data_IF_395130649170
#
_entry.id   IF_395130649170
#
_cell.length_a   1.000
_cell.length_b   1.000
_cell.length_c   1.000
_cell.angle_alpha   90.00
_cell.angle_beta   90.00
_cell.angle_gamma   90.00
#
_symmetry.space_group_name_H-M   'P 1'
#
loop_
_entity.id
_entity.type
_entity.pdbx_description
1 polymer ?
#
# COMPACT_ATOMS: atom_id res chain seq x y z
N UNK A 1 0.80 22.51 -39.94
CA UNK A 1 0.25 22.92 -38.71
C UNK A 1 -0.77 21.68 -37.81
N UNK A 2 0.80 21.04 -37.15
CA UNK A 2 1.09 20.87 -35.97
C UNK A 2 0.11 21.94 -34.32
N UNK A 3 0.07 20.27 -33.47
CA UNK A 3 -0.21 20.93 -32.45
C UNK A 3 -1.75 20.66 -31.62
N UNK A 4 -1.80 19.19 -31.08
CA UNK A 4 -1.69 19.12 -29.48
C UNK A 4 -1.84 17.73 -29.07
N UNK A 5 -0.90 17.28 -29.06
CA UNK A 5 -0.94 15.98 -27.96
C UNK A 5 -0.79 16.39 -26.63
N UNK A 6 -0.71 15.56 -25.51
CA UNK A 6 -0.46 15.77 -24.17
C UNK A 6 -0.68 16.48 -23.11
N UNK A 7 -1.55 15.79 -21.70
CA UNK A 7 -1.96 16.09 -21.01
C UNK A 7 -2.95 15.66 -19.53
N UNK A 8 -2.92 14.67 -19.43
CA UNK A 8 -3.78 13.30 -19.17
C UNK A 8 -2.96 12.56 -17.45
N UNK A 9 -1.32 12.55 -17.84
CA UNK A 9 -1.42 11.15 -17.80
C UNK A 9 -0.26 11.37 -15.73
N UNK A 10 -0.38 12.19 -15.59
CA UNK A 10 0.48 12.64 -13.83
C UNK A 10 -0.39 12.95 -12.89
N UNK A 11 -1.31 13.47 -13.15
CA UNK A 11 -1.90 14.23 -11.74
C UNK A 11 -2.67 13.19 -10.94
N UNK A 12 -2.95 11.78 -11.55
CA UNK A 12 -3.62 10.07 -10.50
C UNK A 12 -2.72 10.19 -9.84
N UNK A 13 -1.29 9.75 -9.58
CA UNK A 13 -0.16 9.09 -9.18
C UNK A 13 0.05 10.07 -7.95
N UNK A 14 0.61 10.96 -7.90
CA UNK A 14 0.51 11.97 -6.71
C UNK A 14 -0.55 12.10 -5.86
N UNK A 15 -1.85 11.90 -5.84
CA UNK A 15 -3.13 12.28 -5.38
C UNK A 15 -3.24 10.29 -4.75
N UNK A 16 -2.71 9.47 -5.13
CA UNK A 16 -2.82 8.05 -4.39
C UNK A 16 -1.86 7.95 -3.49
N UNK A 17 -0.71 8.61 -3.98
CA UNK A 17 0.41 8.65 -2.87
C UNK A 17 0.53 9.41 -1.55
N UNK A 18 0.11 10.71 -1.81
CA UNK A 18 -0.95 11.54 -1.00
C UNK A 18 -1.91 11.00 0.36
N UNK A 19 -3.06 10.10 -0.32
CA UNK A 19 -3.47 9.43 0.10
C UNK A 19 -3.19 8.43 1.33
N UNK A 20 -2.29 7.40 0.23
CA UNK A 20 -0.81 6.41 1.31
C UNK A 20 -0.62 7.09 2.50
N UNK A 21 0.19 7.95 1.92
CA UNK A 21 0.72 8.82 3.48
C UNK A 21 -0.40 9.38 4.71
N UNK A 22 -0.97 9.59 4.28
CA UNK A 22 -2.28 9.77 4.90
C UNK A 22 -2.97 8.85 5.84
N UNK A 23 -3.45 8.02 5.36
CA UNK A 23 -3.40 6.61 6.20
C UNK A 23 -1.96 5.91 6.82
N UNK A 24 -1.32 6.06 6.06
CA UNK A 24 -0.10 5.64 7.35
C UNK A 24 -0.04 6.13 8.12
N UNK A 25 0.00 7.54 8.28
CA UNK A 25 -0.18 8.52 9.87
C UNK A 25 -1.20 8.08 10.41
N UNK A 26 -2.67 8.09 9.93
CA UNK A 26 -3.53 7.75 10.72
C UNK A 26 -2.87 6.14 11.28
N UNK A 27 -3.02 4.88 11.01
CA UNK A 27 -2.46 4.08 11.73
C UNK A 27 -1.29 3.83 12.62
N UNK A 28 -0.23 5.01 12.61
CA UNK A 28 0.71 5.48 13.33
C UNK A 28 -0.19 5.97 14.44
N UNK A 29 -0.56 6.84 14.20
CA UNK A 29 -1.76 7.80 15.36
C UNK A 29 -2.43 6.66 16.10
N UNK A 30 -2.98 5.69 15.42
CA UNK A 30 -4.36 4.83 16.00
C UNK A 30 -3.27 3.72 16.99
N UNK A 31 -1.87 3.26 16.28
CA UNK A 31 -1.25 2.40 17.07
C UNK A 31 -1.05 2.90 18.86
N UNK A 32 -0.04 4.17 18.99
CA UNK A 32 0.32 5.48 19.96
C UNK A 32 -0.87 5.28 20.81
N UNK A 33 -2.40 5.58 20.50
CA UNK A 33 -3.29 6.19 21.16
C UNK A 33 -3.62 4.85 21.72
N UNK A 34 -3.69 3.81 21.06
CA UNK A 34 -3.88 2.80 21.89
C UNK A 34 -3.19 2.10 22.88
N UNK A 35 -1.77 1.85 22.35
CA UNK A 35 -0.91 1.52 23.66
C UNK A 35 -0.89 2.45 24.52
N UNK A 36 -0.47 3.88 24.50
CA UNK A 36 -0.93 4.61 25.68
C UNK A 36 -1.89 4.57 26.33
N UNK A 37 -3.27 3.95 25.67
CA UNK A 37 -4.49 3.65 26.60
C UNK A 37 -4.50 2.64 27.26
N UNK A 38 -3.54 1.47 26.92
CA UNK A 38 -3.44 0.09 27.41
C UNK A 38 -2.71 0.48 28.78
N UNK A 39 -1.39 1.44 29.04
CA UNK A 39 -0.27 1.66 29.42
C UNK A 39 -1.16 1.94 30.49
N UNK A 40 -1.44 3.48 30.49
CA UNK A 40 -2.22 4.17 31.23
C UNK A 40 -3.26 3.64 32.16
N UNK A 41 -4.09 2.92 31.50
CA UNK A 41 -5.54 1.85 32.29
C UNK A 41 -4.65 0.94 33.29
N UNK A 42 -3.74 0.35 33.03
CA UNK A 42 -2.69 -0.81 33.63
C UNK A 42 -2.47 0.00 34.78
N UNK A 43 -1.60 1.22 34.56
CA UNK A 43 -0.90 1.66 35.61
C UNK A 43 -1.89 2.07 36.94
N UNK A 44 -2.99 2.83 36.40
CA UNK A 44 -4.01 3.24 37.32
C UNK A 44 -4.46 2.25 38.02
N UNK A 45 -5.03 0.88 37.23
CA UNK A 45 -5.25 -0.17 38.14
C UNK A 45 -4.04 -0.80 39.03
N UNK A 46 -3.08 -0.87 39.11
CA UNK A 46 -1.99 -1.17 39.69
C UNK A 46 -2.01 -0.02 40.77
N UNK A 47 -1.96 1.61 40.68
CA UNK A 47 -2.31 2.53 41.83
C UNK A 47 -2.98 1.89 42.27
N UNK A 48 -4.27 1.71 42.04
CA UNK A 48 -5.29 1.71 42.66
C UNK A 48 -5.59 0.33 43.63
N UNK A 49 -4.60 -0.89 43.19
CA UNK A 49 -4.38 -2.20 44.07
C UNK A 49 -3.81 -1.54 45.13
N UNK A 50 -2.76 -0.98 45.35
CA UNK A 50 -1.53 -0.34 46.52
C UNK A 50 -1.81 -0.39 47.66
N UNK A 51 -1.98 -1.52 48.19
CA UNK A 51 -2.68 -1.15 50.08
C UNK A 51 -1.79 -0.35 50.79
N UNK A 52 -2.34 1.15 51.63
CA UNK A 52 -1.33 1.70 52.44
C UNK A 52 -0.99 0.96 53.27
N UNK A 53 -0.05 0.44 53.77
CA UNK A 53 0.20 0.05 55.42
C UNK A 53 -0.55 0.77 56.95
N UNK A 54 -0.38 2.44 56.24
CA UNK A 54 -0.34 3.11 56.97
C UNK A 54 -1.56 3.94 57.24
N UNK A 55 -2.54 3.39 56.50
CA UNK A 55 -4.34 4.22 56.82
C UNK A 55 -4.55 3.21 57.63
N UNK A 56 -4.99 3.86 58.78
CA UNK A 56 -5.65 4.11 60.12
C UNK A 56 -6.44 3.38 59.96
N UNK A 57 -6.58 1.86 59.71
CA UNK A 57 -7.20 0.70 59.48
C UNK A 57 -8.96 1.02 60.41
N UNK A 58 -8.63 1.50 61.17
CA UNK A 58 -10.11 0.94 62.65
C UNK A 58 -11.15 1.86 62.99
N UNK A 59 -11.16 2.97 62.41
CA UNK A 59 -12.08 4.15 62.74
C UNK A 59 -13.74 4.30 62.17
N UNK A 60 -13.28 4.28 60.74
CA UNK A 60 -14.89 4.74 59.67
C UNK A 60 -15.29 3.29 58.80
N UNK A 61 -16.14 3.11 59.08
CA UNK A 61 -16.53 1.47 58.49
C UNK A 61 -17.78 1.76 57.38
N UNK A 62 -18.43 3.23 57.17
CA UNK A 62 -19.40 3.59 56.18
C UNK A 62 -18.80 4.37 55.04
N UNK A 63 -18.04 4.87 55.13
CA UNK A 63 -16.86 5.75 54.30
C UNK A 63 -16.31 4.59 53.51
N UNK A 64 -15.99 3.74 54.49
CA UNK A 64 -14.92 3.02 52.90
C UNK A 64 -15.68 2.19 52.38
N UNK A 65 -17.14 2.17 52.52
CA UNK A 65 -18.22 1.40 51.25
C UNK A 65 -18.36 2.06 50.20
N UNK A 66 -18.25 3.06 50.30
CA UNK A 66 -18.72 4.43 49.23
C UNK A 66 -17.64 4.19 48.38
N UNK A 67 -16.42 4.46 48.97
CA UNK A 67 -14.99 4.31 48.61
C UNK A 67 -14.33 3.22 48.06
N UNK A 68 -15.24 1.90 48.50
CA UNK A 68 -14.60 0.66 48.01
C UNK A 68 -15.05 0.79 46.63
N UNK A 69 -16.66 0.56 46.30
CA UNK A 69 -17.37 0.78 45.57
C UNK A 69 -16.96 1.31 44.48
N UNK A 70 -16.69 2.57 44.47
CA UNK A 70 -15.87 3.71 43.30
C UNK A 70 -14.77 3.14 43.10
N UNK A 71 -13.65 2.75 43.49
CA UNK A 71 -12.43 1.84 42.84
C UNK A 71 -13.08 0.84 42.42
N UNK A 72 -13.78 -0.05 42.68
CA UNK A 72 -14.00 -1.06 41.90
C UNK A 72 -14.63 -1.00 41.23
N UNK A 73 -15.28 -0.29 40.84
CA UNK A 73 -16.12 0.60 39.61
C UNK A 73 -15.16 0.67 38.13
N UNK A 74 -14.18 1.70 39.29
CA UNK A 74 -13.47 2.55 38.27
C UNK A 74 -12.85 1.42 37.26
N UNK A 75 -11.69 0.17 38.58
CA UNK A 75 -10.54 -0.58 38.46
C UNK A 75 -11.57 -1.68 36.97
N UNK A 76 -12.92 -1.94 37.07
CA UNK A 76 -13.77 -2.56 36.04
C UNK A 76 -13.71 -1.92 34.36
N UNK A 77 -13.91 -0.31 34.67
CA UNK A 77 -14.22 0.41 33.67
C UNK A 77 -12.73 0.54 32.78
N UNK A 78 -11.73 0.38 33.42
CA UNK A 78 -10.11 0.83 33.06
C UNK A 78 -10.08 -0.66 32.67
N UNK A 79 -10.27 -1.82 33.30
CA UNK A 79 -10.43 -3.18 32.29
C UNK A 79 -10.94 -3.09 31.16
N UNK A 80 -12.38 -2.92 31.10
CA UNK A 80 -12.76 -2.89 30.20
C UNK A 80 -12.26 -2.29 28.64
N UNK A 81 -11.75 -0.64 28.88
CA UNK A 81 -10.83 0.47 28.13
C UNK A 81 -9.51 -0.72 27.54
N UNK A 82 -8.75 -1.02 28.34
CA UNK A 82 -7.91 -2.18 28.00
C UNK A 82 -8.39 -3.12 27.03
N UNK A 83 -9.16 -4.14 27.19
CA UNK A 83 -9.47 -4.65 25.99
C UNK A 83 -10.50 -4.17 24.95
N UNK A 84 -10.94 -3.43 25.00
CA UNK A 84 -11.42 -2.35 23.65
C UNK A 84 -10.36 -1.86 23.06
N UNK A 85 -9.20 -1.15 23.90
CA UNK A 85 -7.92 -0.41 22.70
C UNK A 85 -6.70 -2.29 22.12
N UNK A 86 -7.46 -3.60 23.34
CA UNK A 86 -6.71 -4.68 22.16
C UNK A 86 -7.55 -4.97 21.40
N UNK A 87 -8.76 -4.74 20.81
CA UNK A 87 -9.50 -5.20 20.27
C UNK A 87 -9.18 -3.86 18.90
N UNK A 88 -8.79 -2.46 19.09
CA UNK A 88 -8.60 -1.64 18.19
C UNK A 88 -7.70 -2.10 17.61
N UNK A 89 -6.56 -2.72 18.24
CA UNK A 89 -5.28 -3.12 17.92
C UNK A 89 -5.55 -4.13 17.09
N UNK A 90 -6.02 -5.24 17.30
CA UNK A 90 -6.48 -6.21 16.31
C UNK A 90 -7.33 -6.04 15.32
N UNK A 91 -7.96 -4.99 15.23
CA UNK A 91 -8.87 -4.20 13.90
C UNK A 91 -7.82 -3.75 12.94
N UNK A 92 -6.70 -2.89 13.51
CA UNK A 92 -5.47 -2.45 12.84
C UNK A 92 -4.31 -3.11 12.17
N UNK A 93 -4.60 -4.30 12.87
CA UNK A 93 -3.62 -5.30 12.64
C UNK A 93 -4.24 -5.92 10.81
N UNK A 94 -5.76 -5.77 10.86
CA UNK A 94 -6.60 -6.60 9.95
C UNK A 94 -6.76 -5.32 8.90
N UNK A 95 -6.34 -4.40 9.24
CA UNK A 95 -6.57 -2.54 8.17
C UNK A 95 -5.34 -2.83 7.46
N UNK A 96 -3.75 -2.90 8.50
CA UNK A 96 -3.05 -3.14 7.61
C UNK A 96 -2.21 -4.28 6.54
N UNK A 97 -2.93 -5.61 6.83
CA UNK A 97 -2.87 -6.82 6.13
C UNK A 97 -3.72 -6.55 4.94
N UNK A 98 -4.85 -5.59 4.63
CA UNK A 98 -5.81 -5.62 3.35
C UNK A 98 -5.21 -4.08 2.63
N UNK A 99 -4.40 -3.30 3.51
CA UNK A 99 -3.50 -2.07 2.90
C UNK A 99 -2.52 -2.51 2.02
N UNK A 100 -1.84 -3.40 2.54
CA UNK A 100 -0.93 -4.36 2.05
C UNK A 100 -1.17 -4.83 0.68
N UNK A 101 -2.22 -5.79 0.76
CA UNK A 101 -2.29 -6.94 0.11
C UNK A 101 -3.24 -6.29 -1.20
N UNK A 102 -4.07 -5.14 -1.19
CA UNK A 102 -5.20 -4.83 -1.84
C UNK A 102 -4.13 -3.21 -2.18
N UNK A 103 -3.39 -2.93 -2.29
CA UNK A 103 -3.17 -1.68 -2.79
C UNK A 103 -1.43 -2.12 -3.79
N UNK A 104 -0.87 -3.47 -3.11
CA UNK A 104 0.21 -3.75 -3.91
C UNK A 104 -0.33 -4.75 -5.23
N UNK A 105 -1.15 -5.47 -5.40
CA UNK A 105 -2.05 -5.81 -6.34
C UNK A 105 -2.32 -4.56 -7.07
N UNK A 106 -2.54 -3.52 -6.85
CA UNK A 106 -3.14 -2.80 -7.67
C UNK A 106 -1.34 -2.04 -8.35
N UNK A 107 -0.34 -1.79 -7.69
CA UNK A 107 1.06 -1.56 -7.97
C UNK A 107 1.41 -2.70 -9.58
N UNK A 108 1.26 -3.77 -8.69
CA UNK A 108 1.80 -4.85 -9.56
C UNK A 108 0.90 -4.69 -10.66
N UNK A 109 -0.08 -4.79 -11.17
CA UNK A 109 -1.08 -4.85 -12.07
C UNK A 109 -0.75 -3.70 -12.89
N UNK A 110 -0.46 -2.30 -12.26
CA UNK A 110 -0.14 -1.43 -13.45
C UNK A 110 1.44 -1.56 -13.65
N UNK A 111 2.24 -2.03 -12.91
CA UNK A 111 3.80 -2.19 -13.25
C UNK A 111 3.49 -3.90 -14.26
N UNK A 112 2.91 -4.69 -14.40
CA UNK A 112 2.40 -5.51 -15.42
C UNK A 112 2.04 -4.87 -17.07
N UNK A 113 1.16 -3.75 -16.69
CA UNK A 113 0.46 -3.49 -18.08
C UNK A 113 1.34 -2.28 -18.86
N UNK A 114 2.35 -1.97 -17.92
CA UNK A 114 3.63 -1.02 -18.25
C UNK A 114 4.30 -1.77 -19.11
N UNK A 115 4.68 -2.72 -18.76
CA UNK A 115 5.89 -4.08 -19.08
C UNK A 115 5.48 -4.49 -20.79
N UNK A 116 4.11 -4.55 -20.54
CA UNK A 116 3.20 -5.15 -21.40
C UNK A 116 2.82 -4.06 -22.92
N UNK A 117 3.01 -3.03 -22.26
CA UNK A 117 2.85 -1.73 -23.17
C UNK A 117 4.28 -1.81 -24.30
N UNK A 118 5.15 -1.67 -23.26
CA UNK A 118 6.72 -1.52 -23.70
C UNK A 118 7.29 -2.46 -24.46
N UNK A 119 6.85 -3.92 -24.18
CA UNK A 119 7.13 -5.07 -25.16
C UNK A 119 6.37 -5.48 -26.36
N UNK A 120 5.02 -4.90 -26.19
CA UNK A 120 4.23 -4.65 -27.43
C UNK A 120 4.99 -3.84 -29.00
N UNK A 121 4.98 -2.62 -28.02
CA UNK A 121 6.01 -1.59 -29.02
C UNK A 121 7.25 -2.08 -29.41
N UNK A 122 7.62 -2.76 -28.69
CA UNK A 122 9.39 -3.44 -29.23
C UNK A 122 8.79 -4.38 -30.29
N UNK A 123 7.82 -5.25 -30.07
CA UNK A 123 7.62 -6.06 -30.94
C UNK A 123 7.26 -5.42 -32.22
N UNK A 124 6.75 -4.44 -32.15
CA UNK A 124 5.76 -3.89 -33.48
C UNK A 124 6.96 -3.42 -34.07
N UNK A 125 7.92 -2.19 -33.31
CA UNK A 125 9.03 -1.80 -33.76
C UNK A 125 10.10 -3.06 -34.53
N UNK A 126 10.37 -4.10 -34.28
CA UNK A 126 11.00 -5.57 -34.60
C UNK A 126 10.33 -5.88 -35.98
N UNK A 127 9.19 -6.17 -35.82
CA UNK A 127 8.49 -6.48 -36.75
C UNK A 127 8.47 -5.58 -38.29
N UNK A 128 8.37 -4.44 -37.84
CA UNK A 128 8.76 -3.32 -38.69
C UNK A 128 10.10 -3.31 -39.42
N UNK A 129 11.06 -3.57 -39.02
CA UNK A 129 12.73 -3.77 -39.13
C UNK A 129 12.43 -4.75 -40.36
N UNK A 130 12.01 -5.88 -39.70
CA UNK A 130 12.28 -7.20 -40.61
C UNK A 130 11.02 -7.10 -41.86
N UNK A 131 10.29 -6.77 -41.47
CA UNK A 131 9.34 -6.23 -43.04
C UNK A 131 10.25 -5.21 -44.10
N UNK A 132 11.07 -4.25 -43.46
CA UNK A 132 11.48 -3.44 -44.00
C UNK A 132 12.78 -4.10 -44.76
N UNK A 133 13.74 -5.03 -44.11
CA UNK A 133 14.91 -5.96 -44.54
C UNK A 133 14.29 -6.99 -45.52
N UNK A 134 13.06 -7.41 -45.64
CA UNK A 134 12.50 -8.08 -46.37
C UNK A 134 12.21 -7.54 -47.67
N UNK A 135 11.84 -6.68 -47.58
CA UNK A 135 11.57 -5.56 -49.12
C UNK A 135 13.09 -5.27 -49.54
N UNK A 136 14.30 -5.13 -48.87
CA UNK A 136 15.49 -4.57 -48.98
C UNK A 136 15.89 -6.07 -49.76
N UNK A 137 16.17 -7.05 -49.61
CA UNK A 137 16.49 -8.54 -49.86
C UNK A 137 16.07 -8.54 -51.29
N UNK A 138 14.43 -8.88 -51.24
CA UNK A 138 13.65 -8.92 -52.76
C UNK A 138 13.83 -7.76 -53.95
N UNK A 139 14.47 -6.50 -53.41
CA UNK A 139 14.78 -5.89 -54.08
C UNK A 139 16.45 -5.97 -54.65
N UNK A 140 16.82 -6.50 -54.20
CA UNK A 140 18.51 -6.74 -54.61
C UNK A 140 17.97 -7.83 -54.94
N UNK A 141 17.60 -8.99 -54.86
CA UNK A 141 17.12 -10.21 -55.83
C UNK A 141 16.93 -9.64 -57.26
N UNK A 142 15.53 -9.40 -57.22
CA UNK A 142 15.31 -8.30 -58.22
C UNK A 142 15.98 -7.24 -59.19
N UNK A 143 17.16 -7.14 -58.87
CA UNK A 143 18.11 -6.11 -59.30
C UNK A 143 19.24 -7.00 -60.24
N UNK A 144 19.58 -8.19 -59.03
CA UNK A 144 20.69 -9.42 -59.64
C UNK A 144 19.63 -10.24 -60.77
N UNK A 145 18.71 -10.57 -60.82
CA UNK A 145 18.32 -11.12 -61.99
C UNK A 145 18.01 -10.50 -63.09
N UNK A 146 17.48 -9.04 -63.17
CA UNK A 146 17.39 -8.27 -64.19
C UNK A 146 18.90 -7.72 -64.77
N UNK A 147 20.10 -7.80 -63.93
CA UNK A 147 21.26 -7.68 -64.09
C UNK A 147 21.96 -9.36 -65.46
N UNK A 148 21.54 -10.14 -64.53
CA UNK A 148 21.90 -11.36 -64.75
C UNK A 148 20.67 -11.91 -67.05
N UNK A 149 19.89 -10.91 -66.78
CA UNK A 149 18.96 -11.29 -67.94
C UNK A 149 19.70 -10.61 -69.09
N UNK A 150 19.82 -9.54 -68.96
CA UNK A 150 20.82 -8.00 -69.72
C UNK A 150 22.12 -8.27 -69.98
N UNK A 151 23.11 -9.40 -69.31
CA UNK A 151 24.31 -9.97 -69.06
C UNK A 151 24.41 -11.08 -70.33
N UNK A 152 23.48 -11.76 -69.98
CA UNK A 152 23.56 -13.85 -70.21
C UNK A 152 22.56 -13.73 -71.17
N UNK A 153 21.40 -12.98 -71.45
CA UNK A 153 20.35 -13.50 -72.30
C UNK A 153 20.48 -12.90 -73.54
N UNK A 154 21.93 -12.31 -74.14
CA UNK A 154 22.21 -11.75 -75.49
C UNK A 154 23.24 -12.97 -75.86
N UNK A 155 23.12 -14.40 -75.91
CA UNK A 155 24.08 -15.28 -76.91
C UNK A 155 22.76 -16.28 -76.98
N UNK A 156 21.97 -16.61 -77.90
CA UNK A 156 22.18 -17.17 -78.97
C UNK A 156 20.66 -16.68 -80.52
#
# INVERSE_FOLDING_TARGET
MSGLAGGAGKKSSSRSVATKTLIIQEYKRRLRDNIRSLNDNFINILNATKINTDDAAHKNSSGKMTEYYTIKNEMAARAALIVRACDELLKLTNDLKEFLILHDFNFLTHAIKSAEEECDKKMKAQIQKHNALRIDVTNLLTDMDKEIMEHFTFRH
#
